data_IF_821610316325
#
_entry.id   IF_821610316325
#
_cell.length_a   1.000
_cell.length_b   1.000
_cell.length_c   1.000
_cell.angle_alpha   90.00
_cell.angle_beta   90.00
_cell.angle_gamma   90.00
#
_symmetry.space_group_name_H-M   'P 1'
#
loop_
_entity.id
_entity.type
_entity.pdbx_description
1 polymer ?
#
# COMPACT_ATOMS: atom_id res chain seq x y z
N UNK A 1 -3.39 16.12 -2.61
CA UNK A 1 -2.32 14.96 -3.11
C UNK A 1 -1.21 14.96 -2.06
N UNK A 2 -0.79 14.30 -1.31
CA UNK A 2 0.91 14.17 -0.84
C UNK A 2 2.01 13.77 -1.52
N UNK A 3 1.87 12.40 -1.99
CA UNK A 3 2.44 11.92 -3.10
C UNK A 3 2.15 10.99 -3.82
N UNK A 4 2.79 11.07 -5.06
CA UNK A 4 1.92 9.99 -6.51
C UNK A 4 3.08 9.63 -6.82
N UNK A 5 3.42 8.71 -7.22
CA UNK A 5 4.72 7.72 -8.38
C UNK A 5 5.03 6.41 -8.19
N UNK A 6 5.63 5.74 -8.68
CA UNK A 6 5.89 4.31 -8.45
C UNK A 6 7.30 3.89 -7.84
N UNK A 7 6.70 3.14 -7.31
CA UNK A 7 7.74 2.30 -6.10
C UNK A 7 8.32 1.48 -6.49
N UNK A 8 9.88 0.90 -6.25
CA UNK A 8 9.69 -0.84 -5.79
C UNK A 8 10.13 -1.09 -4.49
N UNK A 9 9.41 -1.67 -4.09
CA UNK A 9 8.66 -2.00 -2.48
C UNK A 9 9.68 -2.86 -2.51
N UNK A 10 10.76 -2.24 -1.43
CA UNK A 10 12.22 -2.77 -0.50
C UNK A 10 11.52 -2.21 1.27
N UNK A 11 10.76 -1.06 1.02
CA UNK A 11 10.46 -1.08 2.22
C UNK A 11 10.22 0.79 2.21
N UNK A 12 9.06 1.10 2.81
CA UNK A 12 8.92 2.43 2.56
C UNK A 12 7.96 2.89 3.30
N UNK A 13 8.55 4.21 4.15
CA UNK A 13 7.63 4.89 5.27
C UNK A 13 6.73 5.70 3.90
N UNK A 14 5.40 5.81 4.00
CA UNK A 14 3.99 6.61 3.24
C UNK A 14 3.62 7.57 4.04
N UNK A 15 4.23 7.84 5.11
CA UNK A 15 3.60 8.93 5.85
C UNK A 15 4.91 10.85 5.71
N UNK A 16 5.88 10.09 4.90
CA UNK A 16 6.77 11.20 4.36
C UNK A 16 5.81 12.09 3.04
N UNK A 17 6.88 12.71 3.27
CA UNK A 17 6.30 14.11 1.83
C UNK A 17 7.32 12.77 0.56
N UNK A 18 8.48 12.54 0.65
CA UNK A 18 9.22 11.37 -0.29
C UNK A 18 8.97 10.44 0.83
N UNK A 19 9.08 9.15 -0.12
CA UNK A 19 8.78 7.79 0.61
C UNK A 19 10.53 7.25 0.76
N UNK A 20 10.50 7.04 1.99
CA UNK A 20 12.16 6.30 2.29
C UNK A 20 11.65 5.32 3.25
N UNK A 21 12.46 4.51 3.42
CA UNK A 21 13.05 3.46 4.30
C UNK A 21 12.87 3.89 5.92
N UNK A 22 12.18 3.82 7.02
CA UNK A 22 12.23 4.30 8.29
C UNK A 22 12.13 2.67 8.81
N UNK A 23 13.09 2.11 9.87
CA UNK A 23 12.74 1.06 10.46
C UNK A 23 11.81 0.71 11.39
N UNK A 24 10.75 -0.41 11.05
CA UNK A 24 9.40 -0.61 11.58
C UNK A 24 8.27 0.65 11.42
N UNK A 25 8.49 1.11 10.21
CA UNK A 25 7.54 2.27 10.11
C UNK A 25 7.11 1.75 8.63
N UNK A 26 7.31 0.88 8.29
CA UNK A 26 6.94 0.83 6.55
C UNK A 26 6.28 0.06 5.77
N UNK A 27 5.90 0.24 4.69
CA UNK A 27 4.79 -0.91 3.59
C UNK A 27 6.24 -1.60 2.86
N UNK A 28 6.17 -2.80 3.01
CA UNK A 28 7.31 -3.49 2.75
C UNK A 28 6.66 -5.15 2.08
N UNK A 29 7.44 -5.59 0.96
CA UNK A 29 7.11 -7.08 0.54
C UNK A 29 7.93 -7.87 1.39
N UNK A 30 7.01 -9.20 1.59
CA UNK A 30 7.85 -9.65 2.67
C UNK A 30 7.89 -11.49 1.76
N UNK A 31 7.02 -11.47 0.66
CA UNK A 31 7.30 -12.17 -0.28
C UNK A 31 6.31 -11.74 -1.67
N UNK A 32 6.26 -12.99 -2.96
CA UNK A 32 6.66 -12.15 -4.34
C UNK A 32 5.47 -11.53 -4.33
N UNK A 33 3.77 -12.03 -3.39
CA UNK A 33 2.62 -11.64 -4.00
C UNK A 33 2.13 -10.99 -2.43
N UNK A 34 2.58 -10.61 -1.87
CA UNK A 34 2.39 -10.09 -0.49
C UNK A 34 3.04 -8.58 0.15
N UNK A 35 2.34 -7.91 0.10
CA UNK A 35 2.63 -6.05 0.86
C UNK A 35 1.95 -6.56 2.37
N UNK A 36 2.99 -6.12 3.00
CA UNK A 36 3.00 -6.08 4.88
C UNK A 36 3.83 -4.66 5.31
N UNK A 37 2.63 -4.11 6.38
CA UNK A 37 2.44 -2.99 7.32
C UNK A 37 3.06 -3.04 8.75
N UNK A 38 4.44 -2.56 8.88
CA UNK A 38 4.85 -2.82 10.15
C UNK A 38 3.62 -2.41 11.28
N UNK A 39 3.26 -1.29 11.34
CA UNK A 39 2.29 -0.10 12.13
C UNK A 39 1.35 0.51 10.91
N UNK A 40 1.34 -0.06 9.52
CA UNK A 40 0.25 0.47 8.71
C UNK A 40 -0.86 -0.86 8.51
N UNK A 41 -2.01 -0.10 8.30
CA UNK A 41 -3.00 -0.95 8.09
C UNK A 41 -3.23 -1.29 6.59
N UNK A 42 -2.98 -2.55 5.86
CA UNK A 42 -3.27 -2.51 4.53
C UNK A 42 -4.05 -4.23 4.23
N UNK A 43 -5.03 -3.42 3.13
CA UNK A 43 -5.68 -4.47 2.60
C UNK A 43 -5.86 -4.35 1.65
N UNK A 44 -6.34 -5.96 0.56
CA UNK A 44 -6.15 -5.74 -1.10
C UNK A 44 -7.77 -4.98 -0.98
N UNK A 45 -7.87 -4.64 -2.08
CA UNK A 45 -9.32 -4.20 -2.72
C UNK A 45 -10.09 -5.26 -4.00
N UNK A 46 -10.94 -5.87 -3.42
CA UNK A 46 -11.21 -7.22 -4.48
C UNK A 46 -12.54 -6.55 -5.34
N UNK A 47 -12.58 -5.25 -6.00
CA UNK A 47 -13.36 -4.66 -6.85
C UNK A 47 -12.84 -4.51 -8.24
N UNK A 48 -13.38 -4.71 -9.00
CA UNK A 48 -12.51 -4.37 -10.22
C UNK A 48 -12.50 -2.46 -10.74
N UNK A 49 -13.24 -1.70 -9.41
CA UNK A 49 -12.97 -0.10 -10.10
C UNK A 49 -11.71 0.11 -8.77
N UNK A 50 -11.33 1.29 -9.54
CA UNK A 50 -10.60 2.02 -9.06
C UNK A 50 -10.63 2.61 -7.81
N UNK A 51 -10.32 2.12 -6.46
CA UNK A 51 -10.81 2.91 -5.22
C UNK A 51 -9.93 4.03 -5.31
N UNK A 52 -10.86 4.72 -4.62
CA UNK A 52 -10.32 6.82 -4.39
C UNK A 52 -10.49 6.40 -2.72
N UNK A 53 -9.72 7.53 -2.11
CA UNK A 53 -9.29 8.07 -0.79
C UNK A 53 -10.73 7.64 -0.10
N UNK A 54 -12.23 7.88 -0.40
CA UNK A 54 -13.27 8.03 0.43
C UNK A 54 -13.69 6.10 0.51
N UNK A 55 -13.05 5.83 -0.34
CA UNK A 55 -13.42 4.40 -0.73
C UNK A 55 -12.43 3.16 0.30
N UNK A 56 -10.93 3.71 -0.02
CA UNK A 56 -10.24 2.94 0.64
C UNK A 56 -10.29 3.50 2.39
N UNK A 57 -10.77 4.62 2.31
CA UNK A 57 -11.01 4.73 3.86
C UNK A 57 -11.63 4.29 4.68
N UNK A 58 -13.30 3.78 3.68
CA UNK A 58 -14.32 2.83 4.16
C UNK A 58 -14.27 1.32 4.05
N UNK A 59 -13.13 0.51 3.07
CA UNK A 59 -12.69 -0.52 2.97
C UNK A 59 -11.49 -0.90 4.52
N UNK A 60 -11.01 -0.28 5.06
CA UNK A 60 -9.75 -0.19 6.04
C UNK A 60 -10.80 0.27 7.58
N UNK A 61 -12.32 0.88 7.57
CA UNK A 61 -13.16 0.86 8.34
C UNK A 61 -13.98 -0.53 9.12
N UNK A 62 -13.80 -1.44 7.76
CA UNK A 62 -14.59 -2.80 8.13
C UNK A 62 -13.95 -3.63 8.93
N UNK A 63 -12.62 -3.64 8.68
CA UNK A 63 -11.46 -4.53 9.35
C UNK A 63 -9.98 -3.63 9.16
N UNK A 64 -9.14 -4.03 10.76
CA UNK A 64 -7.81 -3.91 10.62
C UNK A 64 -7.09 -4.91 10.35
N UNK A 65 -6.56 -4.81 8.93
CA UNK A 65 -5.50 -6.04 8.56
C UNK A 65 -3.92 -5.47 8.17
N UNK A 66 -2.76 -5.96 8.64
CA UNK A 66 -1.24 -5.59 8.13
C UNK A 66 -1.12 -6.06 7.08
N UNK A 67 -1.79 -7.23 6.06
CA UNK A 67 -1.54 -7.80 5.28
C UNK A 67 -2.47 -7.48 3.67
N UNK A 68 -1.99 -7.32 2.54
CA UNK A 68 -2.24 -7.85 1.23
C UNK A 68 -1.48 -8.69 0.67
N UNK A 69 -2.32 -10.29 0.55
CA UNK A 69 -1.87 -11.30 0.14
C UNK A 69 -2.25 -11.83 -1.04
N UNK A 70 -1.77 -12.50 -1.47
CA UNK A 70 -2.68 -13.38 -3.30
C UNK A 70 -2.31 -12.49 -4.42
N UNK A 71 -1.26 -10.88 -4.05
CA UNK A 71 -1.73 -9.82 -4.78
C UNK A 71 -1.34 -10.24 -6.25
N UNK A 72 -1.65 -10.05 -7.16
CA UNK A 72 -1.33 -10.38 -8.87
C UNK A 72 -1.35 -8.95 -9.21
N UNK A 73 -0.46 -8.83 -10.92
CA UNK A 73 -0.56 -7.82 -11.89
C UNK A 73 -1.78 -7.07 -11.47
N UNK A 74 -2.27 -5.74 -11.45
CA UNK A 74 -3.35 -4.81 -11.18
C UNK A 74 -3.91 -4.97 -10.19
N UNK A 75 -3.75 -5.97 -9.45
CA UNK A 75 -4.19 -6.00 -7.66
C UNK A 75 -4.39 -4.00 -7.36
N UNK A 76 -5.31 -4.14 -6.39
CA UNK A 76 -5.05 -2.67 -5.87
C UNK A 76 -5.21 -2.86 -4.43
N UNK A 77 -4.42 -2.19 -3.47
CA UNK A 77 -4.19 -2.29 -1.84
C UNK A 77 -4.40 -0.99 -1.37
N UNK A 78 -5.31 -1.05 -0.26
CA UNK A 78 -5.87 0.32 0.32
C UNK A 78 -4.65 0.45 1.48
N UNK A 79 -4.43 1.22 2.18
CA UNK A 79 -3.76 1.20 3.63
C UNK A 79 -4.21 2.80 4.31
N UNK A 80 -3.81 2.18 5.71
CA UNK A 80 -3.60 3.25 6.45
C UNK A 80 -2.26 3.51 7.20
N UNK A 81 -1.59 4.83 7.07
CA UNK A 81 -0.48 5.21 7.94
C UNK A 81 -0.41 5.16 9.15
N UNK A 82 0.64 5.30 10.17
CA UNK A 82 0.40 5.53 11.68
C UNK A 82 -0.24 6.52 11.51
N UNK A 83 0.69 7.60 10.69
CA UNK A 83 -0.12 9.16 11.19
C UNK A 83 -1.45 9.82 10.79
N UNK A 84 -2.20 8.83 10.20
CA UNK A 84 -3.88 8.08 9.31
C UNK A 84 -3.76 9.02 8.43
N UNK A 85 -2.43 8.99 7.38
CA UNK A 85 -2.89 9.09 5.96
C UNK A 85 -3.60 8.06 5.42
N UNK A 86 -4.60 8.31 4.56
CA UNK A 86 -5.19 7.08 3.72
C UNK A 86 -4.13 6.87 2.30
N UNK A 87 -3.99 5.66 1.87
CA UNK A 87 -3.13 5.63 0.47
C UNK A 87 -3.76 4.76 -0.29
N UNK A 88 -3.20 4.31 -1.20
CA UNK A 88 -3.51 3.49 -2.40
C UNK A 88 -2.31 2.33 -3.43
N UNK A 89 -1.88 1.39 -3.89
CA UNK A 89 -1.02 0.95 -4.79
C UNK A 89 -1.92 -0.31 -5.16
N UNK A 90 -1.49 0.32 -6.89
CA UNK A 90 -1.83 -0.12 -7.64
C UNK A 90 -0.32 -1.37 -8.15
N UNK A 91 -0.18 -2.55 -8.37
CA UNK A 91 0.88 -3.53 -8.64
C UNK A 91 1.05 -3.04 -10.07
N UNK A 92 2.31 -2.67 -10.50
CA UNK A 92 2.19 -2.91 -11.82
C UNK A 92 3.32 -4.11 -12.58
N UNK A 93 4.30 -4.60 -11.22
CA UNK A 93 4.82 -5.72 -11.71
C UNK A 93 5.36 -6.83 -10.39
N UNK A 94 5.25 -8.17 -10.40
CA UNK A 94 5.28 -8.93 -9.51
C UNK A 94 6.78 -9.86 -10.21
N UNK A 95 7.67 -10.07 -9.42
CA UNK A 95 8.89 -10.49 -9.41
C UNK A 95 9.81 -11.10 -8.35
N UNK A 96 10.47 -12.51 -8.28
CA UNK A 96 10.46 -13.16 -6.92
C UNK A 96 11.10 -12.68 -5.90
N UNK A 97 11.93 -11.17 -6.30
CA UNK A 97 12.16 -10.30 -4.70
C UNK A 97 11.49 -9.14 -5.22
N UNK A 98 11.06 -8.49 -6.30
CA UNK A 98 10.27 -7.11 -5.78
C UNK A 98 8.76 -7.20 -6.27
N UNK A 99 7.97 -6.20 -6.07
CA UNK A 99 6.79 -5.63 -5.89
C UNK A 99 6.86 -4.14 -6.93
N UNK A 100 6.72 -3.95 -7.87
CA UNK A 100 6.62 -2.48 -8.37
C UNK A 100 4.69 -1.93 -8.23
N UNK A 101 4.78 -0.75 -7.83
CA UNK A 101 3.39 -0.45 -7.67
C UNK A 101 3.37 1.14 -7.51
N UNK A 102 2.52 1.86 -8.39
CA UNK A 102 2.13 2.90 -8.44
C UNK A 102 1.71 3.57 -7.01
N UNK A 103 2.18 4.51 -6.17
CA UNK A 103 1.61 4.73 -5.00
C UNK A 103 0.82 6.36 -4.87
N UNK A 104 -0.33 6.51 -4.22
CA UNK A 104 -1.00 7.37 -4.07
C UNK A 104 -1.02 7.86 -2.75
N UNK A 105 -0.79 8.68 -2.00
CA UNK A 105 -0.93 8.90 -0.58
C UNK A 105 -2.04 10.49 -0.54
N UNK A 106 -2.78 10.39 0.17
CA UNK A 106 -3.65 11.18 0.21
C UNK A 106 -3.32 12.14 1.32
N UNK A 107 -3.44 13.92 1.29
CA UNK A 107 -3.49 14.55 2.87
C UNK A 107 -4.16 14.28 3.58
#
# INVERSE_FOLDING_TARGET
>A
MRFSGSLVFGGYNLDLTEPRDVEGLNVWRISPTRLYGDAYDVKEWLADSLPERADCAGHLAAEVRRDATNLVVGSKVCGRTPGGRIFRIEVLGLADRTITGHVVVWA
#
